data_IF_546686527247
#
_entry.id   IF_546686527247
#
_cell.length_a   1.000
_cell.length_b   1.000
_cell.length_c   1.000
_cell.angle_alpha   90.00
_cell.angle_beta   90.00
_cell.angle_gamma   90.00
#
_symmetry.space_group_name_H-M   'P 1'
#
loop_
_entity.id
_entity.type
_entity.pdbx_description
1 polymer ?
#
# COMPACT_ATOMS: atom_id res chain seq x y z
N UNK A 1 -20.31 -7.81 6.43
CA UNK A 1 -20.81 -7.60 4.65
C UNK A 1 -20.83 -6.29 4.70
N UNK A 2 -19.47 -5.88 4.05
CA UNK A 2 -19.27 -4.06 3.46
C UNK A 2 -18.31 -4.32 3.11
N UNK A 3 -17.49 -4.58 1.89
CA UNK A 3 -16.50 -4.33 1.03
C UNK A 3 -16.58 -4.06 -0.55
N UNK A 4 -17.97 -3.48 -0.58
CA UNK A 4 -18.72 -3.32 -2.20
C UNK A 4 -18.41 -2.04 -2.78
N UNK A 5 -18.09 -0.59 -1.54
CA UNK A 5 -18.02 0.59 -2.22
C UNK A 5 -15.77 0.77 -1.80
N UNK A 6 -15.91 0.53 -3.21
CA UNK A 6 -14.20 1.06 -3.33
C UNK A 6 -14.28 2.92 -2.24
N UNK A 7 -12.94 3.16 -1.50
CA UNK A 7 -12.34 3.76 -1.50
C UNK A 7 -13.06 5.73 -1.60
N UNK A 8 -13.42 5.89 -1.36
CA UNK A 8 -13.81 7.52 -1.38
C UNK A 8 -13.15 8.13 -2.53
N UNK A 9 -11.54 8.28 -1.93
CA UNK A 9 -10.59 8.50 -3.80
C UNK A 9 -10.66 8.08 -4.69
N UNK A 10 -10.78 6.45 -4.40
CA UNK A 10 -10.86 5.42 -6.13
C UNK A 10 -11.98 5.90 -6.46
N UNK A 11 -13.09 5.83 -6.25
CA UNK A 11 -14.53 6.73 -6.46
C UNK A 11 -14.18 8.24 -7.42
N UNK A 12 -13.52 8.73 -6.35
CA UNK A 12 -13.41 9.97 -7.05
C UNK A 12 -12.74 10.21 -8.24
N UNK A 13 -11.66 9.51 -8.27
CA UNK A 13 -10.40 8.94 -9.39
C UNK A 13 -11.16 8.59 -10.78
N UNK A 14 -12.20 7.43 -10.32
CA UNK A 14 -12.67 6.95 -11.55
C UNK A 14 -13.66 8.08 -11.77
N UNK A 15 -14.76 8.84 -11.25
CA UNK A 15 -15.46 9.47 -11.79
C UNK A 15 -15.21 10.69 -12.67
N UNK A 16 -14.24 11.31 -12.07
CA UNK A 16 -13.07 12.35 -12.94
C UNK A 16 -12.62 11.95 -14.29
N UNK A 17 -12.14 10.79 -14.32
CA UNK A 17 -11.42 10.03 -15.08
C UNK A 17 -12.61 10.09 -16.50
N UNK A 18 -13.53 9.30 -15.57
CA UNK A 18 -14.81 9.16 -16.82
C UNK A 18 -15.51 10.48 -17.43
N UNK A 19 -15.62 11.56 -16.84
CA UNK A 19 -16.24 12.69 -17.02
C UNK A 19 -15.21 13.88 -17.91
N UNK A 20 -13.97 13.81 -17.52
CA UNK A 20 -12.60 13.94 -18.67
C UNK A 20 -12.47 12.90 -19.59
N UNK A 21 -12.99 11.81 -20.29
CA UNK A 21 -12.79 10.97 -20.77
C UNK A 21 -11.31 10.95 -20.67
N UNK A 22 -10.48 10.24 -19.71
CA UNK A 22 -9.09 10.20 -19.36
C UNK A 22 -9.15 8.84 -19.24
N UNK A 23 -8.25 7.83 -19.86
CA UNK A 23 -7.59 6.62 -19.51
C UNK A 23 -6.72 6.07 -18.28
N UNK A 24 -6.82 4.87 -17.59
CA UNK A 24 -5.72 4.61 -17.51
C UNK A 24 -4.39 4.74 -17.66
N UNK A 25 -4.24 4.72 -19.05
CA UNK A 25 -3.04 4.83 -19.55
C UNK A 25 -2.38 5.99 -19.88
N UNK A 26 -3.25 7.18 -20.15
CA UNK A 26 -2.95 8.23 -20.20
C UNK A 26 -2.31 9.39 -18.59
N UNK A 27 -3.28 8.48 -17.56
CA UNK A 27 -2.54 8.92 -16.72
C UNK A 27 -1.34 8.73 -16.18
N UNK A 28 -1.54 7.25 -17.02
CA UNK A 28 -0.09 6.45 -16.38
C UNK A 28 1.16 7.17 -17.00
N UNK A 29 1.21 7.77 -18.18
CA UNK A 29 2.42 8.50 -18.94
C UNK A 29 2.53 9.96 -18.31
N UNK A 30 0.93 10.49 -17.48
CA UNK A 30 1.46 12.04 -17.26
C UNK A 30 1.87 11.80 -15.28
N UNK A 31 1.87 11.03 -15.02
CA UNK A 31 2.10 10.99 -13.61
C UNK A 31 3.50 10.08 -12.93
N UNK A 32 3.85 9.58 -14.20
CA UNK A 32 4.61 8.00 -14.05
C UNK A 32 4.61 7.39 -13.00
N UNK A 33 3.17 7.30 -12.18
CA UNK A 33 2.33 6.00 -11.74
C UNK A 33 2.26 4.99 -12.74
N UNK A 34 2.46 3.47 -12.26
CA UNK A 34 2.07 2.31 -13.21
C UNK A 34 0.50 2.46 -13.78
N UNK A 35 0.18 1.73 -14.46
CA UNK A 35 -0.96 1.25 -14.99
C UNK A 35 -1.83 0.69 -13.90
N UNK A 36 -0.73 -0.45 -13.23
CA UNK A 36 -1.34 -1.23 -11.86
C UNK A 36 -1.60 -0.32 -10.78
N UNK A 37 -0.89 0.41 -9.89
CA UNK A 37 -0.74 1.56 -9.12
C UNK A 37 -1.92 2.60 -9.37
N UNK A 38 -2.64 2.94 -10.48
CA UNK A 38 -3.99 3.58 -10.54
C UNK A 38 -4.96 2.79 -10.70
N UNK A 39 -4.81 1.44 -11.26
CA UNK A 39 -6.11 0.78 -11.03
C UNK A 39 -6.14 0.06 -9.93
N UNK A 40 -5.34 -0.11 -9.31
CA UNK A 40 -5.20 -0.67 -7.60
C UNK A 40 -6.36 1.06 -6.86
N UNK A 41 -5.53 1.80 -7.02
CA UNK A 41 -6.64 3.00 -6.62
C UNK A 41 -7.88 2.90 -6.67
N UNK A 42 -8.41 3.02 -8.57
CA UNK A 42 -9.50 2.97 -8.87
C UNK A 42 -10.42 1.57 -8.24
N UNK A 43 -9.66 0.73 -7.85
CA UNK A 43 -10.39 -0.50 -7.66
C UNK A 43 -10.31 -0.99 -5.85
N UNK A 44 -9.73 0.26 -5.28
CA UNK A 44 -9.64 0.40 -4.01
C UNK A 44 -9.06 -0.78 -3.21
N UNK A 45 -7.89 -1.46 -3.94
CA UNK A 45 -6.87 -1.66 -3.25
C UNK A 45 -5.71 -1.34 -2.57
N UNK A 46 -5.79 0.74 -2.70
CA UNK A 46 -5.15 1.39 -2.30
C UNK A 46 -5.83 2.61 -1.81
N UNK A 47 -6.33 2.35 -0.65
CA UNK A 47 -7.41 2.52 0.02
C UNK A 47 -7.01 4.41 0.31
N UNK A 48 -6.06 4.27 1.37
CA UNK A 48 -5.26 5.32 1.51
C UNK A 48 -3.75 5.79 0.96
N UNK A 49 -3.89 6.16 -0.94
CA UNK A 49 -2.47 6.63 -1.12
C UNK A 49 -1.95 7.97 -0.66
N UNK A 50 -0.74 7.69 -0.89
CA UNK A 50 -0.13 9.02 -0.15
C UNK A 50 0.03 9.81 -0.90
N UNK A 51 0.17 11.50 0.37
CA UNK A 51 -0.57 12.57 -0.78
C UNK A 51 0.23 13.07 -1.75
N UNK A 52 1.73 12.67 -1.91
CA UNK A 52 2.13 12.79 -3.43
C UNK A 52 1.37 12.27 -4.52
N UNK A 53 1.37 11.00 -4.71
CA UNK A 53 0.45 10.18 -5.15
C UNK A 53 -0.86 10.66 -5.43
N UNK A 54 -1.73 10.92 -4.64
CA UNK A 54 -3.00 12.00 -4.21
C UNK A 54 -3.12 13.04 -5.30
N UNK A 55 -1.50 13.84 -5.08
CA UNK A 55 -1.45 15.05 -5.92
C UNK A 55 -1.20 14.97 -7.26
N UNK A 56 -0.19 14.05 -7.52
CA UNK A 56 -0.14 13.81 -8.95
C UNK A 56 -1.27 13.36 -9.60
N UNK A 57 -2.27 12.74 -8.84
CA UNK A 57 -3.22 12.46 -9.67
C UNK A 57 -4.24 13.52 -10.08
N UNK A 58 -4.48 14.61 -8.98
CA UNK A 58 -4.80 15.64 -8.97
C UNK A 58 -4.70 16.47 -9.99
N UNK A 59 -3.63 16.94 -10.21
CA UNK A 59 -2.76 17.58 -11.48
C UNK A 59 -2.74 17.05 -12.58
N UNK A 60 -2.70 15.79 -13.07
CA UNK A 60 -3.07 15.40 -13.80
C UNK A 60 -4.64 15.02 -14.93
N UNK A 61 -5.23 15.57 -13.74
CA UNK A 61 -6.78 15.54 -13.94
C UNK A 61 -7.00 17.19 -13.70
N UNK A 62 -5.92 17.67 -13.61
CA UNK A 62 -6.40 19.14 -13.38
C UNK A 62 -7.76 19.52 -12.68
N UNK A 63 -7.66 18.86 -11.02
CA UNK A 63 -8.72 18.71 -10.68
C UNK A 63 -8.75 18.95 -9.01
N UNK A 64 -9.35 19.72 -7.95
CA UNK A 64 -9.08 19.85 -6.47
C UNK A 64 -9.77 18.75 -6.17
N UNK A 65 -8.90 17.82 -5.09
CA UNK A 65 -10.08 17.16 -4.55
C UNK A 65 -10.54 17.96 -3.89
N UNK A 66 -11.95 17.02 -3.46
CA UNK A 66 -12.86 17.45 -2.71
C UNK A 66 -12.52 17.62 -0.83
N UNK A 67 -13.26 18.86 -0.13
CA UNK A 67 -12.35 18.25 1.23
C UNK A 67 -13.33 17.17 1.87
N UNK A 68 -14.45 16.80 1.78
CA UNK A 68 -15.09 15.71 1.90
C UNK A 68 -14.25 14.19 1.78
N UNK A 69 -13.47 13.86 0.48
CA UNK A 69 -12.55 13.39 0.22
C UNK A 69 -11.35 12.87 1.32
N UNK A 70 -10.90 14.26 1.23
CA UNK A 70 -9.97 14.29 1.97
C UNK A 70 -9.64 14.05 3.44
N UNK A 71 -11.12 14.75 4.04
CA UNK A 71 -11.37 14.27 5.10
C UNK A 71 -11.41 12.74 5.63
N UNK A 72 -12.20 12.35 4.57
CA UNK A 72 -12.65 10.49 4.41
C UNK A 72 -11.03 10.07 4.72
N UNK A 73 -10.34 10.35 3.56
CA UNK A 73 -8.50 9.55 3.56
C UNK A 73 -8.02 9.84 5.04
N UNK A 74 -7.85 11.21 5.45
CA UNK A 74 -7.38 11.35 7.06
C UNK A 74 -8.13 10.45 7.61
N UNK A 75 -9.52 10.06 8.09
CA UNK A 75 -10.04 9.35 9.08
C UNK A 75 -9.51 7.81 8.43
N UNK A 76 -9.61 7.15 7.18
CA UNK A 76 -9.06 5.93 7.00
C UNK A 76 -7.82 5.97 7.23
N UNK A 77 -6.70 6.66 7.06
CA UNK A 77 -5.35 6.77 7.25
C UNK A 77 -5.16 6.91 9.12
N UNK A 78 -6.55 6.59 10.24
CA UNK A 78 -6.33 6.93 11.31
C UNK A 78 -4.95 7.21 12.26
N UNK A 79 -4.49 8.01 12.05
CA UNK A 79 -3.30 8.25 13.00
C UNK A 79 -3.17 8.28 14.07
N UNK A 80 -2.30 6.83 14.08
CA UNK A 80 -1.62 6.59 15.60
C UNK A 80 -1.24 8.01 15.74
N UNK A 81 -1.40 9.23 16.69
CA UNK A 81 -0.31 10.33 17.18
C UNK A 81 0.72 10.19 16.43
N UNK A 82 1.74 10.92 15.75
CA UNK A 82 3.07 11.20 15.57
C UNK A 82 3.24 9.49 14.49
N UNK A 83 2.72 8.71 13.66
CA UNK A 83 2.75 7.73 12.64
C UNK A 83 1.04 7.67 11.91
N UNK A 84 2.08 8.19 10.53
CA UNK A 84 1.76 7.96 9.73
C UNK A 84 1.00 6.77 8.63
N UNK A 85 -0.07 6.09 8.16
CA UNK A 85 0.05 5.10 7.47
C UNK A 85 -0.90 5.30 6.22
N UNK A 86 -0.34 4.64 5.72
CA UNK A 86 -0.39 4.53 3.84
C UNK A 86 -0.59 3.40 3.41
N UNK A 87 -1.50 3.34 2.18
CA UNK A 87 -1.21 2.07 1.05
C UNK A 87 -0.52 2.79 -0.16
N UNK A 88 0.29 1.33 -0.18
CA UNK A 88 0.79 1.50 -1.58
C UNK A 88 0.45 0.07 -2.54
N UNK A 89 1.40 0.50 -4.25
CA UNK A 89 1.14 -0.94 -5.00
C UNK A 89 2.23 -1.05 -5.07
N UNK A 90 2.65 -2.59 -4.45
CA UNK A 90 4.00 -3.15 -4.37
C UNK A 90 5.45 -3.06 -5.50
N UNK A 91 4.06 -3.14 -7.23
CA UNK A 91 5.03 -3.30 -8.09
C UNK A 91 5.30 -1.67 -8.65
N UNK A 92 5.00 -1.10 -7.94
CA UNK A 92 4.91 0.52 -8.47
C UNK A 92 5.55 0.93 -6.98
N UNK A 93 7.00 1.56 -7.36
CA UNK A 93 7.93 1.92 -6.73
C UNK A 93 7.47 3.79 -6.32
N UNK A 94 6.66 4.16 -7.49
CA UNK A 94 6.57 5.88 -7.04
C UNK A 94 5.44 6.16 -6.00
N UNK A 95 4.58 4.59 -5.65
CA UNK A 95 3.54 4.43 -4.74
C UNK A 95 4.24 4.50 -3.68
N UNK A 96 5.69 3.67 -3.67
CA UNK A 96 5.85 2.92 -2.55
C UNK A 96 6.72 4.66 -1.58
N UNK A 97 6.93 4.27 -0.23
CA UNK A 97 7.19 5.73 1.31
C UNK A 97 8.97 5.28 0.64
N UNK A 98 9.14 6.39 0.89
CA UNK A 98 10.64 6.24 0.72
C UNK A 98 11.54 6.68 1.98
N UNK A 99 11.29 5.88 2.77
CA UNK A 99 11.51 6.84 4.51
C UNK A 99 11.46 5.91 5.23
N UNK A 100 11.84 5.42 6.62
CA UNK A 100 12.10 4.75 7.34
C UNK A 100 10.40 3.90 7.91
N UNK A 101 10.45 2.59 8.36
CA UNK A 101 9.42 2.22 8.88
C UNK A 101 9.16 0.96 8.80
N UNK A 102 7.47 0.38 9.00
CA UNK A 102 7.38 -1.70 8.80
C UNK A 102 5.86 -1.56 7.37
N UNK A 103 6.15 -2.80 7.11
CA UNK A 103 5.19 -2.51 5.47
C UNK A 103 4.52 -3.86 6.11
N UNK A 104 3.34 -4.17 5.55
CA UNK A 104 2.61 -5.29 5.01
C UNK A 104 2.47 -5.76 3.68
N UNK A 105 2.61 -6.79 3.14
CA UNK A 105 2.19 -6.89 1.48
C UNK A 105 0.63 -7.99 1.84
N UNK A 106 0.37 -7.55 0.96
CA UNK A 106 -1.30 -8.50 1.05
C UNK A 106 -1.38 -9.21 0.06
N UNK A 107 -2.14 -10.13 -0.55
CA UNK A 107 -2.37 -11.13 -1.80
C UNK A 107 -3.91 -10.40 -2.49
N UNK A 108 -4.51 -11.10 -3.14
CA UNK A 108 -5.50 -10.70 -3.72
C UNK A 108 -6.62 -11.09 -2.68
N UNK A 109 -7.19 -11.12 -1.99
CA UNK A 109 -7.82 -12.08 -1.03
C UNK A 109 -7.56 -10.97 0.20
N UNK A 110 -7.19 -9.96 0.43
CA UNK A 110 -6.78 -8.85 1.64
C UNK A 110 -6.35 -9.72 2.77
N UNK A 111 -5.55 -10.84 2.25
CA UNK A 111 -4.53 -11.62 3.52
C UNK A 111 -3.39 -11.04 3.63
N UNK A 112 -2.51 -10.81 5.19
CA UNK A 112 -1.32 -10.17 4.92
C UNK A 112 -0.48 -11.47 4.56
N UNK A 113 0.41 -11.44 3.76
CA UNK A 113 1.49 -12.68 3.80
C UNK A 113 2.92 -12.24 3.59
N UNK A 114 3.29 -10.94 4.10
CA UNK A 114 4.53 -10.64 4.67
C UNK A 114 4.60 -9.28 4.78
N UNK A 115 5.12 -9.45 6.15
CA UNK A 115 5.52 -8.38 7.10
C UNK A 115 6.97 -7.92 6.81
N UNK A 116 7.52 -6.97 6.83
CA UNK A 116 8.81 -6.26 6.94
C UNK A 116 8.87 -4.72 7.70
N UNK A 117 10.54 -4.42 7.69
CA UNK A 117 10.68 -3.17 8.18
C UNK A 117 11.86 -2.29 7.46
N UNK A 118 12.26 -1.32 7.47
CA UNK A 118 13.23 -0.67 6.96
C UNK A 118 13.82 0.39 7.81
N UNK A 119 15.06 0.76 8.34
CA UNK A 119 15.21 1.62 9.47
C UNK A 119 15.69 2.93 8.61
N UNK A 120 15.99 2.33 7.36
CA UNK A 120 15.86 3.69 6.37
C UNK A 120 15.50 4.29 5.15
N UNK A 121 14.89 3.12 4.27
CA UNK A 121 13.88 3.34 3.22
C UNK A 121 13.17 2.06 2.74
N UNK A 122 11.71 2.00 3.01
CA UNK A 122 11.01 0.82 2.61
C UNK A 122 10.87 0.70 1.26
N UNK A 123 11.19 1.70 0.12
CA UNK A 123 11.48 1.63 -1.00
C UNK A 123 12.00 0.64 -1.65
N UNK A 124 13.55 0.93 -0.78
CA UNK A 124 15.07 0.38 -1.16
C UNK A 124 14.86 -1.48 -1.26
N UNK A 125 13.88 -1.90 0.34
CA UNK A 125 13.76 -2.52 0.45
C UNK A 125 12.92 -3.18 -0.23
N UNK A 126 11.51 -2.86 -0.90
CA UNK A 126 10.51 -3.03 -1.86
C UNK A 126 10.70 -3.70 -2.86
N UNK A 127 11.85 -3.05 -3.67
CA UNK A 127 13.35 -2.93 -4.65
C UNK A 127 13.36 -4.06 -4.77
N UNK A 128 14.05 -4.55 -3.98
CA UNK A 128 14.65 -5.24 -3.91
C UNK A 128 13.97 -6.89 -3.62
N UNK A 129 12.70 -6.74 -2.82
CA UNK A 129 11.84 -7.67 -3.02
C UNK A 129 10.95 -7.84 -4.45
N UNK A 130 10.86 -7.17 -5.23
CA UNK A 130 10.61 -7.23 -6.67
C UNK A 130 12.12 -8.45 -7.50
N UNK A 131 12.69 -8.67 -7.19
CA UNK A 131 13.32 -9.66 -7.78
C UNK A 131 13.30 -11.14 -7.12
N UNK A 132 12.30 -11.47 -6.06
CA UNK A 132 11.56 -12.58 -5.49
C UNK A 132 11.24 -13.11 -6.88
N UNK A 133 11.02 -14.54 -6.58
CA UNK A 133 9.85 -15.30 -7.30
C UNK A 133 8.38 -15.01 -6.75
N UNK A 134 8.21 -14.77 -5.81
CA UNK A 134 6.89 -14.48 -5.05
C UNK A 134 6.16 -13.43 -5.16
N UNK A 135 7.05 -12.05 -5.16
CA UNK A 135 6.65 -10.94 -5.54
C UNK A 135 6.14 -11.03 -6.90
N UNK A 136 4.79 -11.09 -7.21
CA UNK A 136 4.09 -11.34 -8.23
C UNK A 136 2.37 -11.38 -7.53
N UNK A 137 1.50 -11.02 -8.50
CA UNK A 137 0.01 -12.00 -8.01
C UNK A 137 -0.21 -13.26 -8.15
N UNK A 138 -0.97 -13.70 -8.01
CA UNK A 138 -1.75 -13.29 -6.97
C UNK A 138 -1.26 -12.63 -5.77
N UNK A 139 0.05 -13.75 -4.98
CA UNK A 139 0.43 -13.10 -4.05
C UNK A 139 0.74 -12.14 -3.23
N UNK A 140 0.84 -10.95 -3.94
CA UNK A 140 1.24 -9.75 -3.70
C UNK A 140 0.51 -8.68 -4.43
N UNK A 141 -0.18 -7.80 -4.39
CA UNK A 141 -1.48 -7.31 -5.00
C UNK A 141 -1.11 -5.81 -4.11
N UNK A 142 -1.36 -5.52 -3.06
CA UNK A 142 -1.19 -4.57 -2.01
C UNK A 142 -0.10 -4.25 -0.94
N UNK A 143 0.31 -2.89 -0.65
CA UNK A 143 1.24 -3.05 0.40
C UNK A 143 0.73 -1.70 1.53
N UNK A 144 0.56 -2.36 2.87
CA UNK A 144 0.33 -1.34 3.91
C UNK A 144 1.48 -0.44 4.18
N UNK A 145 1.81 0.43 5.03
CA UNK A 145 3.00 0.98 5.44
C UNK A 145 2.93 2.26 7.28
N UNK A 146 3.25 1.76 7.53
CA UNK A 146 3.60 2.43 9.39
C UNK A 146 4.74 3.55 8.74
N UNK A 147 4.71 4.88 9.08
CA UNK A 147 5.82 5.41 9.00
C UNK A 147 6.90 5.42 10.71
N UNK A 148 7.66 5.31 11.06
CA UNK A 148 8.15 4.82 12.38
C UNK A 148 9.96 5.16 11.77
N UNK A 149 10.01 6.67 12.63
CA UNK A 149 11.65 6.59 12.76
C UNK A 149 12.45 6.33 13.20
N UNK A 150 12.13 5.61 14.31
CA UNK A 150 12.96 5.34 15.57
C UNK A 150 13.03 3.84 14.91
N UNK A 151 14.70 3.18 14.98
CA UNK A 151 15.07 2.13 14.45
C UNK A 151 14.82 0.96 14.85
N UNK A 152 14.94 1.15 16.68
CA UNK A 152 14.49 -0.07 17.42
C UNK A 152 13.21 -0.42 17.62
N UNK A 153 12.61 0.76 17.23
CA UNK A 153 10.91 0.35 17.89
C UNK A 153 10.45 -0.09 16.15
N UNK A 154 11.34 0.12 15.12
CA UNK A 154 10.88 -0.29 13.39
C UNK A 154 10.99 -1.91 13.94
N UNK A 155 11.98 -2.54 14.41
CA UNK A 155 12.55 -3.43 14.43
C UNK A 155 11.57 -4.63 15.97
N UNK A 156 11.08 -3.71 16.97
CA UNK A 156 10.22 -4.08 17.41
C UNK A 156 8.57 -4.51 16.88
N UNK A 157 7.87 -3.24 16.30
CA UNK A 157 6.91 -3.66 15.67
C UNK A 157 6.94 -5.15 14.26
N UNK A 158 7.85 -4.77 13.67
CA UNK A 158 7.98 -5.94 13.02
C UNK A 158 8.17 -7.18 13.49
N UNK A 159 8.94 -7.33 14.64
CA UNK A 159 8.45 -8.66 15.62
C UNK A 159 7.50 -9.12 16.01
N UNK A 160 6.85 -8.09 17.05
CA UNK A 160 5.63 -8.02 17.38
C UNK A 160 4.53 -8.98 16.23
N UNK A 161 4.46 -8.11 14.69
CA UNK A 161 3.51 -8.46 13.94
C UNK A 161 4.35 -9.75 13.00
N UNK A 162 5.02 -10.00 13.31
CA UNK A 162 5.27 -11.43 12.89
C UNK A 162 5.29 -12.65 13.57
N UNK A 163 5.16 -12.40 14.56
CA UNK A 163 4.77 -13.28 16.06
C UNK A 163 3.01 -13.38 16.40
N UNK A 164 2.61 -11.98 15.94
CA UNK A 164 0.94 -11.86 15.80
C UNK A 164 0.69 -12.31 15.05
N UNK A 165 0.95 -12.61 13.91
CA UNK A 165 0.38 -13.13 12.67
C UNK A 165 0.78 -14.65 12.48
N UNK A 166 1.78 -14.57 12.90
CA UNK A 166 2.25 -16.36 13.40
C UNK A 166 2.35 -17.14 11.52
N UNK A 167 1.24 -18.32 11.04
CA UNK A 167 1.71 -18.74 10.05
C UNK A 167 0.69 -18.19 8.92
N UNK A 168 0.12 -17.27 9.61
CA UNK A 168 -0.72 -16.65 8.31
C UNK A 168 0.16 -15.31 7.06
N UNK A 169 0.99 -15.41 8.17
CA UNK A 169 2.49 -14.09 7.54
C UNK A 169 3.33 -15.24 6.39
N UNK A 170 2.35 -15.66 5.53
CA UNK A 170 3.35 -17.26 4.78
C UNK A 170 4.58 -16.68 4.34
N UNK A 171 4.87 -16.03 3.85
CA UNK A 171 6.24 -15.37 3.13
C UNK A 171 7.43 -15.06 4.55
N UNK A 172 7.22 -14.61 5.73
CA UNK A 172 7.51 -14.61 6.28
C UNK A 172 8.88 -15.96 7.06
N UNK A 173 9.69 -16.17 6.86
CA UNK A 173 10.48 -17.40 7.05
C UNK A 173 11.57 -17.20 8.33
N UNK A 174 11.39 -16.45 8.85
CA UNK A 174 12.15 -16.43 10.16
C UNK A 174 10.91 -15.53 11.18
N UNK A 175 10.90 -16.64 12.58
CA UNK A 175 10.50 -15.94 13.52
C UNK A 175 8.51 -16.31 13.55
N UNK A 176 8.77 -17.66 12.56
CA UNK A 176 7.41 -18.18 12.45
C UNK A 176 7.86 -19.52 13.29
N UNK A 177 6.58 -19.91 14.08
CA UNK A 177 6.87 -21.20 14.37
C UNK A 177 5.88 -21.95 13.52
N UNK A 178 6.56 -22.67 13.17
CA UNK A 178 5.34 -23.61 11.99
C UNK A 178 5.31 -25.35 12.54
N UNK A 179 4.49 -25.72 12.96
CA UNK A 179 3.84 -26.72 13.14
C UNK A 179 4.88 -27.68 12.15
N UNK A 180 5.37 -28.46 12.71
CA UNK A 180 5.93 -29.75 11.93
C UNK A 180 4.56 -30.61 11.61
N UNK A 181 4.33 -31.05 10.47
CA UNK A 181 3.40 -32.05 9.86
C UNK A 181 4.29 -33.04 9.90
N UNK A 182 3.64 -34.15 11.37
CA UNK A 182 4.62 -35.00 10.71
C UNK A 182 3.83 -36.37 9.78
N UNK A 183 4.24 -36.59 8.57
CA UNK A 183 3.75 -37.23 7.90
C UNK A 183 3.87 -38.61 8.49
#
# INVERSE_FOLDING_TARGET
>A
MQHDEPPAFGEWLKREMDRKGVTIPQLSEKTKITYTGIWNIVRGYTASPRADTRRKLAEALEEAIPPQIQAEIELQSASISGYEWVDFTPIDLETVPAESGVYVFYDVTDRPVYVGMSARSVRARVKDHQTRFWFKAPLVVRGAFLSVPDADMCLKIETILIKFLGKHALLNSKGVTRDEIDD
#
